data_IF_457828344547
#
_entry.id   IF_457828344547
#
_cell.length_a   1.000
_cell.length_b   1.000
_cell.length_c   1.000
_cell.angle_alpha   90.00
_cell.angle_beta   90.00
_cell.angle_gamma   90.00
#
_symmetry.space_group_name_H-M   'P 1'
#
loop_
_entity.id
_entity.type
_entity.pdbx_description
1 polymer ?
#
# COMPACT_ATOMS: atom_id res chain seq x y z
N UNK A 1 110.57 0.38 -1.73
CA UNK A 1 109.21 0.41 -2.14
C UNK A 1 108.12 0.67 -1.11
N UNK A 2 107.37 2.03 -1.94
CA UNK A 2 106.99 2.91 -0.53
C UNK A 2 105.57 3.02 -1.39
N UNK A 3 104.10 2.21 -0.71
CA UNK A 3 103.05 2.66 -0.99
C UNK A 3 102.47 3.64 -0.09
N UNK A 4 102.36 4.33 -0.60
CA UNK A 4 101.28 5.68 -0.32
C UNK A 4 99.98 4.98 -0.70
N UNK A 5 98.91 5.29 0.72
CA UNK A 5 97.71 5.32 0.97
C UNK A 5 97.05 6.05 1.19
N UNK A 6 96.38 6.47 -0.08
CA UNK A 6 95.52 7.99 -0.08
C UNK A 6 94.16 7.84 0.65
N UNK A 7 94.08 8.13 2.22
CA UNK A 7 92.57 8.54 2.45
C UNK A 7 91.90 9.37 1.85
N UNK A 8 90.41 8.92 1.36
CA UNK A 8 89.85 9.79 0.33
C UNK A 8 88.73 9.88 1.68
N UNK A 9 89.28 11.40 2.20
CA UNK A 9 87.90 11.78 3.17
C UNK A 9 86.52 12.25 2.82
N UNK A 10 85.07 11.04 2.67
CA UNK A 10 84.13 11.78 1.86
C UNK A 10 83.04 12.45 3.33
N UNK A 11 82.77 13.38 2.94
CA UNK A 11 82.29 14.80 3.72
C UNK A 11 80.82 14.27 3.67
N UNK A 12 79.92 13.38 3.73
CA UNK A 12 78.52 13.65 4.30
C UNK A 12 78.03 14.60 4.41
N UNK A 13 77.60 15.81 3.86
CA UNK A 13 76.49 16.92 3.75
C UNK A 13 75.29 16.15 4.11
N UNK A 14 74.87 16.20 5.27
CA UNK A 14 73.53 15.43 5.63
C UNK A 14 72.52 16.97 5.24
N UNK A 15 71.89 16.73 4.12
CA UNK A 15 70.79 17.44 3.81
C UNK A 15 69.66 17.53 4.91
N UNK A 16 69.93 18.17 6.02
CA UNK A 16 68.54 18.29 6.52
C UNK A 16 67.37 18.38 6.24
N UNK A 17 66.46 17.78 5.63
CA UNK A 17 65.24 17.85 5.09
C UNK A 17 64.54 19.10 6.63
N UNK A 18 64.76 20.48 6.17
CA UNK A 18 63.65 21.34 7.11
C UNK A 18 62.28 20.41 7.13
N UNK A 19 61.62 19.91 7.76
CA UNK A 19 60.28 19.52 8.18
C UNK A 19 59.96 20.88 7.99
N UNK A 20 59.00 20.83 6.34
CA UNK A 20 57.75 21.04 5.66
C UNK A 20 56.78 21.36 6.90
N UNK A 21 56.59 22.80 8.03
CA UNK A 21 55.04 22.52 8.66
C UNK A 21 54.27 22.42 7.87
N UNK A 22 54.03 20.55 8.10
CA UNK A 22 52.76 20.44 7.99
C UNK A 22 51.63 20.97 8.81
N UNK A 23 51.53 21.83 7.67
CA UNK A 23 49.86 22.58 8.54
C UNK A 23 48.91 21.44 8.69
N UNK A 24 48.86 20.67 9.89
CA UNK A 24 48.10 19.92 10.40
C UNK A 24 46.79 20.88 10.40
N UNK A 25 46.06 20.52 9.22
CA UNK A 25 44.91 20.75 9.26
C UNK A 25 43.86 20.28 10.20
N UNK A 26 43.62 21.44 11.19
CA UNK A 26 43.19 20.97 12.82
C UNK A 26 41.61 21.76 12.28
N UNK A 27 40.78 20.36 12.11
CA UNK A 27 39.06 20.35 12.63
C UNK A 27 38.80 21.01 14.08
N UNK A 28 38.58 21.81 14.64
CA UNK A 28 38.34 22.15 15.19
C UNK A 28 36.85 22.00 15.97
N UNK A 29 36.30 21.62 17.20
CA UNK A 29 34.51 21.75 17.08
C UNK A 29 34.06 22.76 17.28
N UNK A 30 33.09 23.42 16.63
CA UNK A 30 32.59 24.21 16.58
C UNK A 30 32.32 24.46 18.26
N UNK A 31 32.00 26.05 18.38
CA UNK A 31 31.40 26.22 19.63
C UNK A 31 30.01 27.08 19.81
N UNK A 32 29.48 26.92 18.65
CA UNK A 32 28.14 27.21 18.44
C UNK A 32 27.70 25.81 18.41
N UNK A 33 25.82 25.85 19.15
CA UNK A 33 25.67 24.57 19.33
C UNK A 33 24.43 24.68 18.02
N UNK A 34 24.48 23.35 17.73
CA UNK A 34 23.68 22.61 16.87
C UNK A 34 22.11 22.61 17.28
N UNK A 35 21.41 23.34 16.20
CA UNK A 35 19.72 23.47 16.52
C UNK A 35 18.78 23.12 15.58
N UNK A 36 17.91 22.73 15.45
CA UNK A 36 16.96 22.78 14.79
C UNK A 36 16.29 24.48 14.63
N UNK A 37 16.29 25.12 13.42
CA UNK A 37 15.08 26.05 12.88
C UNK A 37 13.67 26.19 12.55
N UNK A 38 13.33 25.26 11.78
CA UNK A 38 12.61 24.82 11.14
C UNK A 38 11.04 24.98 12.71
N UNK A 39 10.12 25.13 12.54
CA UNK A 39 8.96 25.53 13.22
C UNK A 39 8.15 24.06 12.85
N UNK A 40 8.02 23.49 14.24
CA UNK A 40 7.37 22.01 14.10
C UNK A 40 5.67 22.04 14.55
N UNK A 41 5.11 21.50 13.86
CA UNK A 41 3.19 21.42 14.20
C UNK A 41 3.37 20.66 15.33
N UNK A 42 2.20 21.16 16.24
CA UNK A 42 2.03 20.02 17.69
C UNK A 42 1.87 18.64 17.48
N UNK A 43 1.18 18.42 16.27
CA UNK A 43 0.71 17.29 15.96
C UNK A 43 1.08 17.23 14.29
N UNK A 44 1.30 15.81 13.45
CA UNK A 44 1.40 15.93 12.51
C UNK A 44 0.55 14.33 12.23
N UNK A 45 -0.72 14.44 11.44
CA UNK A 45 -1.51 13.86 10.49
C UNK A 45 -1.17 13.04 9.76
N UNK A 46 -1.30 11.73 9.76
CA UNK A 46 -0.45 11.15 8.49
C UNK A 46 -1.73 10.28 8.08
N UNK A 47 -2.01 10.77 7.09
CA UNK A 47 -3.43 9.71 6.57
C UNK A 47 -1.84 8.83 4.59
N UNK A 48 -2.07 7.48 4.93
CA UNK A 48 -1.35 6.82 4.23
C UNK A 48 -1.74 6.96 2.42
N UNK A 49 -2.84 7.38 2.05
CA UNK A 49 -3.65 7.31 0.98
C UNK A 49 -2.33 8.71 0.29
N UNK A 50 -1.82 9.19 1.26
CA UNK A 50 -1.04 10.56 1.00
C UNK A 50 0.73 10.31 0.50
N UNK A 51 0.75 9.47 1.01
CA UNK A 51 2.15 8.49 1.06
C UNK A 51 3.33 9.06 0.72
N UNK A 52 3.28 9.93 -0.64
CA UNK A 52 4.09 10.76 -1.34
C UNK A 52 4.43 12.06 -0.91
N UNK A 53 3.01 12.64 -0.25
CA UNK A 53 3.45 14.12 0.01
C UNK A 53 4.30 14.26 1.18
N UNK A 54 5.07 15.42 1.27
CA UNK A 54 5.86 16.30 2.27
C UNK A 54 4.48 16.03 3.38
N UNK A 55 5.36 15.92 4.38
CA UNK A 55 4.71 15.93 5.55
C UNK A 55 5.40 16.47 6.93
N UNK A 56 7.04 16.40 7.13
CA UNK A 56 7.52 16.90 7.63
C UNK A 56 9.14 18.14 7.17
N UNK A 57 9.23 19.33 7.02
CA UNK A 57 10.28 19.86 6.47
C UNK A 57 11.20 20.05 8.30
N UNK A 58 12.16 19.62 7.87
CA UNK A 58 13.22 19.72 9.49
C UNK A 58 14.60 21.19 8.30
N UNK A 59 14.87 22.27 9.23
CA UNK A 59 15.89 23.02 8.93
C UNK A 59 17.13 23.18 10.45
N UNK A 60 17.90 23.25 9.99
CA UNK A 60 19.20 23.48 11.38
C UNK A 60 20.34 24.70 11.06
N UNK A 61 20.65 25.49 11.90
CA UNK A 61 21.30 25.98 12.22
C UNK A 61 23.04 25.53 11.04
N UNK A 62 23.69 25.87 10.15
CA UNK A 62 25.24 25.82 9.85
C UNK A 62 26.14 25.60 11.02
N UNK A 63 26.60 24.81 11.18
CA UNK A 63 28.15 24.96 11.73
C UNK A 63 29.43 25.25 11.29
N UNK A 64 30.38 26.20 12.07
CA UNK A 64 31.79 26.02 11.36
C UNK A 64 32.48 25.37 12.17
N UNK A 65 33.65 24.52 11.57
CA UNK A 65 34.67 23.70 12.09
C UNK A 65 36.36 24.16 12.06
N UNK A 66 36.20 25.52 11.79
CA UNK A 66 37.38 26.57 11.40
C UNK A 66 38.43 26.57 10.65
N UNK A 67 37.59 25.63 9.33
CA UNK A 67 38.36 25.13 7.90
C UNK A 67 37.05 26.24 6.87
N UNK A 68 37.12 27.17 6.08
CA UNK A 68 36.65 27.66 5.48
C UNK A 68 36.25 26.67 4.04
N UNK A 69 37.11 25.82 3.85
CA UNK A 69 37.46 24.30 2.70
C UNK A 69 36.52 23.30 3.22
N UNK A 70 36.59 23.23 4.36
CA UNK A 70 35.47 21.63 4.98
C UNK A 70 34.59 21.50 4.51
N UNK A 71 34.15 20.39 3.63
CA UNK A 71 32.93 19.69 3.37
C UNK A 71 32.35 19.38 4.78
N UNK A 72 31.33 20.10 5.23
CA UNK A 72 30.03 19.84 6.44
C UNK A 72 28.86 18.73 5.54
N UNK A 73 29.10 18.23 6.77
CA UNK A 73 27.72 16.91 5.90
C UNK A 73 26.80 17.12 7.57
N UNK A 74 25.69 16.47 6.95
CA UNK A 74 24.53 16.19 8.20
C UNK A 74 23.96 14.70 8.12
N UNK A 75 23.16 14.32 9.13
CA UNK A 75 22.84 13.46 9.33
C UNK A 75 21.52 13.55 10.07
N UNK A 76 20.52 13.13 9.76
CA UNK A 76 19.22 13.29 10.50
C UNK A 76 19.45 11.78 11.12
N UNK A 77 18.99 11.70 12.38
CA UNK A 77 18.63 10.28 13.29
C UNK A 77 17.19 10.55 13.70
N UNK A 78 16.35 9.41 13.45
CA UNK A 78 15.10 9.37 13.69
C UNK A 78 14.67 8.04 14.61
N UNK A 79 13.80 7.89 15.87
CA UNK A 79 13.87 7.00 17.12
C UNK A 79 12.73 7.15 17.44
N UNK A 80 12.09 5.69 17.91
CA UNK A 80 10.90 6.00 19.15
C UNK A 80 10.88 5.97 19.98
N UNK A 81 12.51 6.39 20.58
CA UNK A 81 12.65 6.17 21.94
C UNK A 81 13.34 7.49 21.95
N UNK A 82 12.94 8.14 23.02
CA UNK A 82 13.68 9.75 23.61
C UNK A 82 15.46 9.22 23.42
N UNK A 83 15.59 8.40 24.10
CA UNK A 83 16.83 8.25 24.47
C UNK A 83 17.96 7.77 23.41
N UNK A 84 17.14 7.19 22.28
CA UNK A 84 17.84 6.72 21.10
C UNK A 84 18.68 5.70 21.29
N UNK A 85 18.30 4.56 22.20
CA UNK A 85 18.23 3.52 22.46
C UNK A 85 18.37 2.43 20.81
N UNK A 86 17.66 2.88 20.06
CA UNK A 86 17.47 2.23 18.74
C UNK A 86 17.52 3.76 17.70
N UNK A 87 18.35 3.27 16.65
CA UNK A 87 18.02 4.29 15.88
C UNK A 87 16.86 3.76 14.26
N UNK A 88 15.64 4.01 14.63
CA UNK A 88 14.45 3.80 13.37
C UNK A 88 14.25 4.40 12.06
N UNK A 89 15.03 5.04 12.13
CA UNK A 89 15.88 6.66 10.72
C UNK A 89 16.80 6.70 11.13
N UNK A 90 17.24 6.57 9.23
CA UNK A 90 18.23 7.44 9.68
C UNK A 90 18.28 8.23 7.94
N UNK A 91 19.07 9.54 7.39
CA UNK A 91 18.56 10.29 6.31
C UNK A 91 20.03 9.83 5.48
N UNK A 92 20.98 9.29 5.64
CA UNK A 92 22.21 9.28 5.06
C UNK A 92 22.62 10.31 5.22
N UNK A 93 23.82 10.66 4.16
CA UNK A 93 24.71 11.94 4.27
C UNK A 93 24.30 12.98 3.50
N UNK A 94 23.66 14.48 4.35
CA UNK A 94 23.17 15.35 3.44
C UNK A 94 24.21 16.54 3.47
N UNK A 95 23.85 17.18 2.10
CA UNK A 95 25.15 18.60 2.33
C UNK A 95 24.51 19.41 2.11
N UNK A 96 23.23 19.87 2.16
CA UNK A 96 22.20 20.97 2.37
C UNK A 96 22.05 20.85 4.18
N UNK A 97 21.68 21.72 5.24
CA UNK A 97 21.35 21.72 6.65
C UNK A 97 19.83 21.94 6.85
N UNK A 98 19.21 20.86 5.66
CA UNK A 98 17.58 20.69 5.96
C UNK A 98 17.33 19.28 5.22
N UNK A 99 16.11 18.97 5.39
CA UNK A 99 15.24 17.58 5.35
C UNK A 99 14.12 17.43 4.90
N UNK A 100 13.33 17.20 3.97
CA UNK A 100 12.03 16.71 3.88
C UNK A 100 11.90 15.27 4.34
N UNK A 101 10.91 14.95 5.34
CA UNK A 101 9.77 13.77 4.75
C UNK A 101 9.49 13.80 4.44
N UNK A 102 8.62 12.26 4.01
CA UNK A 102 7.40 12.04 3.41
C UNK A 102 6.32 11.73 4.53
N UNK A 103 5.09 11.51 4.32
CA UNK A 103 3.77 11.07 4.79
C UNK A 103 4.87 9.49 4.84
N UNK A 104 5.10 8.58 4.08
CA UNK A 104 5.28 7.26 4.47
C UNK A 104 6.49 6.91 5.39
N UNK A 105 7.57 8.03 5.52
CA UNK A 105 8.67 7.99 6.17
C UNK A 105 7.97 7.90 7.64
N UNK A 106 7.52 9.02 8.17
CA UNK A 106 6.80 8.89 9.86
C UNK A 106 5.69 7.85 9.83
N UNK A 107 5.34 7.47 9.13
CA UNK A 107 4.13 6.25 8.82
C UNK A 107 5.22 4.53 9.01
N UNK A 108 5.94 4.77 8.48
CA UNK A 108 6.79 3.82 8.93
C UNK A 108 7.20 3.68 10.61
N UNK A 109 8.22 4.80 10.91
CA UNK A 109 7.64 4.94 12.40
C UNK A 109 7.12 5.16 13.34
N UNK A 110 5.47 5.38 13.01
CA UNK A 110 4.45 5.15 13.53
C UNK A 110 4.27 3.50 13.62
N UNK A 111 4.34 2.50 12.49
CA UNK A 111 4.21 1.35 12.67
C UNK A 111 5.19 0.17 13.25
N UNK A 112 6.60 1.03 13.48
CA UNK A 112 7.51 0.70 14.70
C UNK A 112 6.84 0.31 16.14
N UNK A 113 5.99 1.72 16.32
CA UNK A 113 5.24 1.70 17.92
C UNK A 113 4.18 0.98 17.89
N UNK A 114 3.90 0.31 17.04
CA UNK A 114 2.33 -0.60 16.99
C UNK A 114 0.96 -0.08 16.68
N UNK A 115 1.47 1.61 16.20
CA UNK A 115 0.21 2.25 15.86
C UNK A 115 0.03 1.85 14.18
N UNK A 116 -1.60 1.94 14.33
CA UNK A 116 -2.51 1.75 12.99
C UNK A 116 -3.33 2.73 12.82
N UNK A 117 -4.44 2.38 11.61
CA UNK A 117 -4.89 3.11 11.45
C UNK A 117 -6.58 2.29 11.83
N UNK A 118 -6.66 1.15 11.90
CA UNK A 118 -7.70 0.69 12.44
C UNK A 118 -8.67 1.18 14.07
N UNK A 119 -10.03 1.94 13.81
CA UNK A 119 -10.56 1.98 14.82
C UNK A 119 -11.08 1.50 15.91
N UNK A 120 -10.45 0.22 15.29
CA UNK A 120 -11.01 -1.03 16.14
C UNK A 120 -9.92 -1.11 17.23
N UNK A 121 -8.99 -0.87 17.04
CA UNK A 121 -7.38 -1.15 17.95
C UNK A 121 -7.16 -0.11 19.12
N UNK A 122 -7.20 -0.97 19.97
CA UNK A 122 -6.58 0.17 21.07
C UNK A 122 -5.73 -0.05 21.56
N UNK A 123 -4.95 1.01 22.63
CA UNK A 123 -3.67 0.82 23.50
C UNK A 123 -4.36 0.29 24.56
N UNK A 124 -3.14 -0.01 25.45
CA UNK A 124 -3.31 -0.99 27.19
C UNK A 124 -4.41 -0.03 27.75
N UNK A 125 -4.63 1.20 27.93
CA UNK A 125 -5.28 1.98 28.70
C UNK A 125 -6.92 1.91 27.72
N UNK A 126 -6.96 1.32 26.40
CA UNK A 126 -8.41 1.37 25.88
C UNK A 126 -8.35 2.92 24.89
N UNK A 127 -7.35 3.34 24.70
CA UNK A 127 -7.45 4.47 23.47
C UNK A 127 -6.98 4.28 22.46
N UNK A 128 -7.93 5.13 21.47
CA UNK A 128 -7.24 4.64 20.23
C UNK A 128 -6.08 4.61 19.71
N UNK A 129 -5.34 2.99 18.80
CA UNK A 129 -3.92 3.15 19.08
C UNK A 129 -3.22 3.89 17.59
N UNK A 130 -3.77 5.23 17.93
CA UNK A 130 -3.40 6.08 15.91
C UNK A 130 -2.44 6.66 16.52
N UNK A 131 -2.01 7.30 17.86
CA UNK A 131 -1.38 8.09 18.61
C UNK A 131 0.29 7.79 19.19
N UNK A 132 1.48 8.87 18.47
CA UNK A 132 2.50 8.38 19.27
C UNK A 132 3.28 9.53 19.33
N UNK A 133 4.32 9.30 20.10
CA UNK A 133 6.10 10.31 19.75
C UNK A 133 6.90 9.85 19.41
N UNK A 134 7.71 10.55 18.04
CA UNK A 134 8.66 10.32 17.63
C UNK A 134 9.80 11.24 18.07
N UNK A 135 11.30 10.80 18.09
CA UNK A 135 12.37 11.67 18.15
C UNK A 135 13.40 12.01 17.21
N UNK A 136 13.73 13.22 16.78
CA UNK A 136 14.48 13.38 16.39
C UNK A 136 16.10 14.27 16.77
N UNK A 137 17.38 13.74 15.92
CA UNK A 137 18.37 14.69 15.95
C UNK A 137 18.47 14.95 15.24
N UNK A 138 19.97 15.63 14.65
CA UNK A 138 21.05 15.58 13.47
C UNK A 138 22.14 15.94 13.67
N UNK A 139 23.38 15.05 13.19
CA UNK A 139 24.35 15.28 13.58
C UNK A 139 25.50 15.77 12.32
N UNK A 140 25.77 16.94 12.58
CA UNK A 140 26.70 17.52 11.73
C UNK A 140 28.75 17.19 11.61
N UNK A 141 28.84 17.04 10.66
CA UNK A 141 30.57 16.52 10.59
C UNK A 141 31.28 16.44 9.44
N UNK A 142 32.48 16.43 9.95
CA UNK A 142 33.42 16.07 8.87
C UNK A 142 34.07 15.20 8.39
N UNK A 143 34.43 14.75 7.02
CA UNK A 143 35.08 13.73 6.91
C UNK A 143 34.11 12.60 6.99
N UNK A 144 34.79 11.03 7.18
CA UNK A 144 33.78 10.17 7.00
C UNK A 144 32.79 10.00 8.31
N UNK A 145 31.92 9.59 8.27
CA UNK A 145 30.84 10.02 9.61
C UNK A 145 31.36 8.42 10.68
N UNK A 146 32.05 7.48 10.01
CA UNK A 146 32.12 6.13 10.60
C UNK A 146 33.96 6.01 10.80
N UNK A 147 34.55 7.15 10.86
CA UNK A 147 36.04 7.22 11.13
C UNK A 147 35.74 7.11 13.24
N UNK A 148 36.84 6.55 13.38
CA UNK A 148 36.80 6.95 15.31
C UNK A 148 37.09 8.08 15.02
N UNK A 149 37.58 8.94 14.57
CA UNK A 149 38.32 10.38 15.01
C UNK A 149 37.61 11.49 14.17
N UNK A 150 36.08 10.92 13.83
CA UNK A 150 35.71 12.61 12.81
C UNK A 150 35.08 13.45 13.96
N UNK A 151 35.16 14.27 13.64
CA UNK A 151 34.65 15.75 14.65
C UNK A 151 33.48 16.28 14.02
N UNK A 152 32.57 15.65 14.86
CA UNK A 152 31.33 15.79 15.16
C UNK A 152 30.33 16.64 15.47
N UNK A 153 28.96 17.37 15.70
CA UNK A 153 27.98 18.07 17.00
C UNK A 153 26.62 17.14 16.82
N UNK A 154 26.30 17.31 17.85
CA UNK A 154 24.93 17.03 17.96
C UNK A 154 24.30 17.35 18.41
N UNK A 155 22.92 18.23 17.79
CA UNK A 155 21.74 18.33 18.33
C UNK A 155 21.11 18.37 19.76
N UNK A 156 20.30 19.08 20.37
CA UNK A 156 19.04 18.37 21.37
C UNK A 156 18.07 17.63 20.54
N UNK A 157 17.56 16.98 21.13
CA UNK A 157 16.41 15.84 20.47
C UNK A 157 14.95 17.09 20.60
N UNK A 158 14.54 16.61 19.36
CA UNK A 158 13.50 17.25 19.13
C UNK A 158 12.04 16.10 19.03
N UNK A 159 10.98 16.62 19.69
CA UNK A 159 9.75 15.15 19.65
C UNK A 159 8.54 16.02 18.34
N UNK A 160 8.27 14.64 18.37
CA UNK A 160 7.03 15.20 17.25
C UNK A 160 6.10 14.04 17.89
N UNK A 161 4.89 14.88 17.48
CA UNK A 161 3.32 14.16 18.18
C UNK A 161 2.84 13.76 16.66
N UNK A 162 2.87 12.20 16.52
CA UNK A 162 2.07 11.69 14.89
C UNK A 162 0.97 11.15 15.61
N UNK A 163 0.17 11.50 14.48
CA UNK A 163 -1.60 10.67 14.58
C UNK A 163 -1.56 10.13 13.12
N UNK A 164 -1.85 9.31 13.22
CA UNK A 164 -2.62 8.16 11.90
C UNK A 164 -3.81 8.50 11.54
N UNK A 165 -4.47 9.12 10.41
CA UNK A 165 -5.92 9.33 10.42
C UNK A 165 -6.31 8.03 10.23
N UNK A 166 -7.80 7.39 11.30
CA UNK A 166 -7.94 6.24 11.02
C UNK A 166 -9.03 6.50 10.07
N UNK A 167 -9.40 5.13 9.30
CA UNK A 167 -10.00 5.13 8.17
C UNK A 167 -11.11 3.98 8.91
N UNK A 168 -12.37 4.37 8.96
CA UNK A 168 -13.20 3.66 9.59
C UNK A 168 -13.00 2.38 8.55
N UNK A 169 -13.38 0.89 9.67
CA UNK A 169 -12.85 -0.45 9.40
C UNK A 169 -14.32 -0.18 8.24
N UNK A 170 -13.31 -1.11 7.08
CA UNK A 170 -14.12 -1.36 6.01
C UNK A 170 -15.09 -2.55 6.18
N UNK A 171 -16.62 -2.54 5.87
CA UNK A 171 -17.60 -3.30 6.72
C UNK A 171 -16.84 -4.10 5.46
N UNK A 172 -16.65 -5.58 6.71
CA UNK A 172 -16.79 -6.97 5.73
C UNK A 172 -18.26 -7.05 4.85
N UNK A 173 -17.28 -7.14 3.19
CA UNK A 173 -18.48 -7.15 2.09
C UNK A 173 -18.91 -9.07 2.11
N UNK A 174 -20.00 -9.44 2.86
CA UNK A 174 -20.49 -10.84 3.05
C UNK A 174 -21.62 -10.87 1.87
N UNK A 175 -21.28 -12.61 1.68
CA UNK A 175 -22.54 -12.73 1.04
C UNK A 175 -23.89 -12.29 0.91
N UNK A 176 -24.95 -11.65 0.10
CA UNK A 176 -26.36 -11.68 0.58
C UNK A 176 -26.95 -12.36 -0.08
N UNK A 177 -28.70 -12.59 0.57
CA UNK A 177 -29.39 -13.15 -0.55
C UNK A 177 -29.90 -12.84 -1.56
N UNK A 178 -29.39 -11.50 -1.87
CA UNK A 178 -29.96 -11.11 -3.01
C UNK A 178 -28.67 -11.40 -4.39
N UNK A 179 -29.16 -11.33 -5.69
CA UNK A 179 -28.49 -11.60 -6.79
C UNK A 179 -29.37 -10.99 -8.15
N UNK A 180 -28.41 -11.02 -9.49
CA UNK A 180 -28.94 -10.65 -10.50
C UNK A 180 -29.53 -11.56 -11.65
N UNK A 181 -30.84 -11.12 -12.06
CA UNK A 181 -30.73 -12.59 -13.01
C UNK A 181 -31.46 -11.52 -14.56
N UNK A 182 -31.08 -12.02 -15.72
CA UNK A 182 -31.20 -11.06 -17.11
C UNK A 182 -30.96 -12.10 -18.05
N UNK A 183 -30.85 -11.74 -19.40
CA UNK A 183 -30.94 -12.59 -20.02
C UNK A 183 -29.69 -13.46 -20.34
N UNK A 184 -27.75 -12.82 -19.56
CA UNK A 184 -27.32 -13.44 -19.32
C UNK A 184 -27.03 -14.67 -18.53
N UNK A 185 -28.23 -14.99 -17.93
CA UNK A 185 -28.52 -16.44 -17.05
C UNK A 185 -29.79 -17.46 -17.63
N UNK A 186 -30.69 -16.97 -18.91
CA UNK A 186 -31.54 -16.95 -19.36
C UNK A 186 -32.71 -16.72 -18.12
N UNK A 187 -32.84 -16.33 -17.96
CA UNK A 187 -33.49 -15.60 -16.10
C UNK A 187 -33.48 -16.90 -14.96
N UNK A 188 -32.75 -17.66 -15.34
CA UNK A 188 -32.37 -18.46 -14.42
C UNK A 188 -32.25 -18.35 -12.46
N UNK A 189 -32.60 -17.99 -11.59
CA UNK A 189 -33.03 -18.21 -10.21
C UNK A 189 -32.33 -19.02 -9.76
N UNK A 190 -32.08 -19.97 -10.15
CA UNK A 190 -31.37 -21.84 -9.44
C UNK A 190 -30.03 -21.33 -9.73
N UNK A 191 -29.25 -20.77 -10.23
CA UNK A 191 -27.84 -21.06 -10.54
C UNK A 191 -27.30 -19.58 -9.80
N UNK A 192 -27.77 -19.23 -8.87
CA UNK A 192 -27.40 -17.54 -8.23
C UNK A 192 -26.15 -17.54 -7.89
N UNK A 193 -25.33 -17.79 -7.74
CA UNK A 193 -23.77 -17.82 -7.22
C UNK A 193 -22.74 -16.81 -7.97
N UNK A 194 -23.09 -16.87 -9.27
CA UNK A 194 -22.19 -16.40 -10.40
C UNK A 194 -22.32 -14.28 -10.35
N UNK A 195 -23.83 -14.60 -9.71
CA UNK A 195 -24.16 -13.33 -10.23
C UNK A 195 -24.72 -12.53 -8.70
N UNK A 196 -24.82 -13.01 -7.19
CA UNK A 196 -24.66 -12.47 -6.68
C UNK A 196 -24.51 -11.12 -5.82
N UNK A 197 -24.71 -10.75 -5.08
CA UNK A 197 -24.63 -9.13 -4.77
C UNK A 197 -24.15 -9.34 -3.41
N UNK A 198 -22.94 -8.45 -2.68
CA UNK A 198 -22.31 -8.76 -1.65
C UNK A 198 -23.16 -7.43 -0.61
N UNK A 199 -23.06 -7.70 1.01
CA UNK A 199 -23.66 -6.85 1.52
C UNK A 199 -22.12 -5.73 1.38
N UNK A 200 -22.70 -4.33 2.00
CA UNK A 200 -21.65 -3.18 2.21
C UNK A 200 -21.23 -2.36 3.61
N UNK A 201 -21.96 -3.10 4.27
CA UNK A 201 -21.77 -3.09 5.85
C UNK A 201 -23.05 -1.44 6.33
N UNK A 202 -23.57 -0.98 5.09
CA UNK A 202 -25.19 -0.49 5.24
C UNK A 202 -26.02 -1.72 4.97
N UNK A 203 -26.96 -1.72 6.24
CA UNK A 203 -28.23 -2.24 6.07
C UNK A 203 -28.93 -1.96 4.52
N UNK A 204 -29.37 -3.01 4.23
CA UNK A 204 -30.15 -3.06 2.74
C UNK A 204 -29.41 -2.64 1.80
N UNK A 205 -28.52 -1.82 1.66
CA UNK A 205 -27.40 -1.60 0.58
C UNK A 205 -26.26 -2.96 -0.22
N UNK A 206 -26.74 -3.13 -1.21
CA UNK A 206 -25.89 -4.18 -1.34
C UNK A 206 -24.85 -4.71 -2.79
N UNK A 207 -23.89 -4.61 -3.03
CA UNK A 207 -23.39 -4.31 -4.37
C UNK A 207 -22.93 -5.71 -5.22
N UNK A 208 -23.02 -5.35 -6.79
CA UNK A 208 -22.55 -6.55 -7.23
C UNK A 208 -22.28 -6.33 -8.56
N UNK A 209 -21.29 -7.20 -9.33
CA UNK A 209 -20.83 -6.57 -10.54
C UNK A 209 -21.14 -7.44 -11.67
N UNK A 210 -20.92 -7.14 -12.95
CA UNK A 210 -22.45 -7.94 -13.60
C UNK A 210 -21.25 -7.58 -15.01
N UNK A 211 -21.52 -8.33 -16.14
CA UNK A 211 -21.54 -8.15 -17.81
C UNK A 211 -22.81 -8.08 -18.74
N UNK A 212 -23.18 -7.21 -19.01
CA UNK A 212 -24.44 -7.05 -19.57
C UNK A 212 -23.77 -6.86 -21.27
N UNK A 213 -24.56 -7.82 -22.07
CA UNK A 213 -24.58 -7.79 -23.67
C UNK A 213 -25.47 -7.36 -24.42
N UNK A 214 -26.22 -7.75 -24.18
CA UNK A 214 -28.00 -6.99 -24.37
C UNK A 214 -29.30 -7.69 -23.63
N UNK A 215 -30.33 -6.47 -23.19
CA UNK A 215 -31.69 -6.74 -22.52
C UNK A 215 -31.07 -6.24 -21.36
N UNK A 216 -31.76 -5.96 -20.13
CA UNK A 216 -31.26 -5.78 -18.98
C UNK A 216 -31.64 -6.77 -17.83
N UNK A 217 -31.55 -6.41 -16.75
CA UNK A 217 -31.48 -7.08 -15.00
C UNK A 217 -32.50 -6.90 -14.09
N UNK A 218 -32.80 -7.40 -13.17
CA UNK A 218 -33.47 -7.99 -12.24
C UNK A 218 -32.91 -8.13 -11.01
N UNK A 219 -33.19 -7.26 -9.64
CA UNK A 219 -32.51 -8.46 -8.57
C UNK A 219 -33.60 -9.21 -7.55
N UNK A 220 -33.50 -9.95 -7.61
CA UNK A 220 -34.34 -11.25 -7.18
C UNK A 220 -33.46 -11.76 -5.99
N UNK A 221 -34.33 -12.12 -5.04
CA UNK A 221 -33.84 -12.72 -3.84
C UNK A 221 -33.48 -14.57 -4.52
N UNK A 222 -32.16 -15.02 -3.81
CA UNK A 222 -31.65 -16.13 -4.28
C UNK A 222 -31.90 -17.31 -3.57
N UNK A 223 -33.26 -17.07 -3.11
CA UNK A 223 -34.21 -18.78 -2.71
C UNK A 223 -34.81 -19.69 -3.56
N UNK A 224 -34.74 -19.79 -5.21
CA UNK A 224 -35.34 -20.28 -5.83
C UNK A 224 -36.35 -20.12 -6.04
N UNK A 225 -37.12 -18.60 -5.90
CA UNK A 225 -38.46 -17.91 -6.57
C UNK A 225 -38.33 -16.64 -6.69
N UNK A 226 -39.28 -16.24 -7.30
CA UNK A 226 -39.69 -14.93 -7.62
C UNK A 226 -40.67 -14.42 -6.47
N UNK A 227 -40.05 -14.50 -5.26
CA UNK A 227 -40.97 -13.64 -3.92
C UNK A 227 -41.05 -12.50 -3.93
N UNK A 228 -39.49 -12.01 -4.09
CA UNK A 228 -38.68 -11.04 -3.94
C UNK A 228 -38.65 -10.30 -4.97
N UNK A 229 -38.55 -9.53 -6.15
CA UNK A 229 -38.00 -9.23 -7.03
C UNK A 229 -37.94 -7.76 -7.45
N UNK A 230 -37.06 -6.59 -7.77
CA UNK A 230 -36.78 -5.29 -7.96
C UNK A 230 -36.34 -5.71 -9.39
N UNK A 231 -37.04 -4.22 -9.99
CA UNK A 231 -37.14 -4.21 -11.18
C UNK A 231 -37.05 -2.61 -11.53
N UNK A 232 -37.16 -1.76 -12.58
CA UNK A 232 -37.08 -0.47 -13.23
C UNK A 232 -38.34 -0.15 -12.34
N UNK A 233 -38.19 0.98 -11.54
CA UNK A 233 -39.19 1.83 -10.60
C UNK A 233 -39.49 3.21 -11.87
N UNK A 234 -39.45 3.03 -13.17
CA UNK A 234 -39.86 3.90 -14.02
C UNK A 234 -39.05 5.26 -14.33
N UNK A 235 -38.15 5.27 -13.67
CA UNK A 235 -37.19 6.06 -13.75
C UNK A 235 -35.68 5.96 -13.44
N UNK A 236 -34.61 6.52 -14.42
CA UNK A 236 -33.45 5.91 -14.00
C UNK A 236 -32.60 6.01 -12.96
N UNK A 237 -32.03 5.42 -12.33
CA UNK A 237 -31.73 5.30 -10.61
C UNK A 237 -32.85 4.86 -10.01
N UNK A 238 -34.18 4.53 -10.34
CA UNK A 238 -34.96 4.00 -9.51
C UNK A 238 -35.62 2.63 -9.44
N UNK A 239 -35.83 1.88 -7.91
CA UNK A 239 -35.86 0.49 -8.54
C UNK A 239 -37.66 0.53 -7.58
N UNK A 240 -38.59 -0.79 -8.36
CA UNK A 240 -39.82 -1.16 -7.78
C UNK A 240 -40.24 -2.87 -7.25
N UNK A 241 -40.57 -2.85 -6.42
CA UNK A 241 -40.66 -3.96 -6.06
C UNK A 241 -42.14 -4.79 -6.71
N UNK A 242 -41.47 -5.51 -8.11
CA UNK A 242 -42.87 -5.89 -8.95
C UNK A 242 -41.97 -6.82 -9.99
N UNK A 243 -42.17 -8.40 -9.83
CA UNK A 243 -41.79 -9.11 -10.71
C UNK A 243 -42.34 -8.75 -12.20
N UNK A 244 -43.24 -8.35 -12.53
CA UNK A 244 -43.87 -7.76 -13.96
C UNK A 244 -43.41 -6.70 -14.53
N UNK A 245 -43.11 -6.16 -13.53
CA UNK A 245 -42.16 -4.94 -14.46
C UNK A 245 -40.97 -5.15 -15.16
N UNK A 246 -40.81 -4.40 -16.08
CA UNK A 246 -39.44 -4.19 -17.09
C UNK A 246 -37.97 -4.43 -16.50
N UNK A 247 -37.20 -4.82 -17.10
CA UNK A 247 -36.05 -4.85 -16.53
C UNK A 247 -35.21 -3.78 -16.13
N UNK A 248 -34.08 -3.56 -15.31
CA UNK A 248 -33.55 -2.18 -15.59
C UNK A 248 -32.51 -2.62 -16.53
N UNK A 249 -32.61 -1.95 -17.41
CA UNK A 249 -31.91 -1.72 -19.32
C UNK A 249 -30.59 -0.45 -18.54
N UNK A 250 -29.29 -1.19 -19.24
CA UNK A 250 -28.29 -0.05 -19.25
C UNK A 250 -28.51 0.73 -20.43
N UNK A 251 -27.73 1.77 -20.38
CA UNK A 251 -27.22 2.96 -21.95
C UNK A 251 -26.69 2.17 -22.81
N UNK A 252 -25.78 1.43 -22.28
CA UNK A 252 -24.92 0.27 -23.39
C UNK A 252 -24.22 -1.32 -22.68
N UNK A 253 -24.30 -1.90 -23.62
CA UNK A 253 -23.52 -3.09 -23.57
C UNK A 253 -21.98 -2.99 -22.84
N UNK A 254 -21.84 -3.54 -21.91
CA UNK A 254 -21.08 -2.91 -21.20
C UNK A 254 -20.48 -3.95 -19.30
N UNK A 255 -19.49 -3.91 -18.99
CA UNK A 255 -19.40 -4.32 -17.91
C UNK A 255 -19.37 -3.43 -16.29
N UNK A 256 -20.30 -3.79 -15.35
CA UNK A 256 -20.84 -2.80 -14.51
C UNK A 256 -20.70 -2.92 -12.79
N UNK A 257 -19.97 -2.23 -12.24
CA UNK A 257 -20.81 -1.96 -10.38
C UNK A 257 -22.25 -1.83 -10.79
N UNK A 258 -23.06 -2.54 -9.64
CA UNK A 258 -24.27 -2.39 -9.83
C UNK A 258 -24.14 -2.12 -8.22
N UNK A 259 -24.93 -1.11 -7.55
CA UNK A 259 -25.00 -0.55 -5.88
C UNK A 259 -27.01 -0.68 -5.68
N UNK A 260 -27.24 -0.97 -5.14
CA UNK A 260 -28.84 -1.24 -4.97
C UNK A 260 -29.04 -1.17 -3.93
N UNK A 261 -29.92 0.24 -3.20
CA UNK A 261 -30.54 0.14 -1.65
C UNK A 261 -32.26 0.06 -1.94
N UNK A 262 -32.54 -1.89 -1.06
CA UNK A 262 -33.31 -2.14 -1.26
C UNK A 262 -34.50 -1.11 -0.46
N UNK A 263 -33.93 -0.53 0.58
CA UNK A 263 -34.86 0.50 1.26
C UNK A 263 -35.16 1.78 0.93
N UNK A 264 -34.60 2.25 0.24
CA UNK A 264 -34.89 3.58 -0.28
C UNK A 264 -35.45 3.54 -2.01
N UNK A 265 -35.29 2.15 -2.31
CA UNK A 265 -36.00 1.61 -3.76
C UNK A 265 -34.73 2.45 -4.93
N UNK A 266 -33.55 2.18 -4.99
CA UNK A 266 -32.86 3.13 -5.41
C UNK A 266 -31.82 2.33 -6.15
N UNK A 267 -30.86 2.43 -7.01
CA UNK A 267 -29.80 1.84 -7.37
C UNK A 267 -28.54 2.78 -8.09
N UNK A 268 -27.81 2.67 -8.23
CA UNK A 268 -26.54 3.02 -9.34
C UNK A 268 -25.42 2.14 -10.17
N UNK A 269 -25.65 2.24 -11.20
CA UNK A 269 -24.68 1.79 -12.33
C UNK A 269 -23.23 1.84 -12.50
N UNK A 270 -21.76 1.81 -12.32
CA UNK A 270 -20.93 2.12 -13.03
C UNK A 270 -20.36 1.84 -13.93
N UNK A 271 -19.85 2.10 -14.94
CA UNK A 271 -19.27 0.93 -15.82
C UNK A 271 -17.61 1.06 -15.09
N UNK A 272 -17.07 -0.40 -15.08
CA UNK A 272 -15.99 -0.61 -14.82
C UNK A 272 -15.12 -1.78 -15.56
N UNK A 273 -13.87 -1.83 -15.25
CA UNK A 273 -13.07 -3.12 -15.48
C UNK A 273 -13.54 -4.06 -14.17
N UNK A 274 -14.27 -5.12 -15.14
CA UNK A 274 -14.29 -6.35 -13.45
C UNK A 274 -13.33 -7.47 -13.51
N UNK A 275 -12.96 -7.51 -12.52
CA UNK A 275 -12.25 -9.30 -12.72
C UNK A 275 -13.13 -10.67 -12.46
N UNK A 276 -12.70 -11.22 -13.50
CA UNK A 276 -13.67 -12.30 -13.42
C UNK A 276 -12.43 -13.35 -13.19
N UNK A 277 -13.09 -14.84 -12.46
CA UNK A 277 -12.04 -15.77 -11.98
C UNK A 277 -12.64 -16.91 -12.93
N UNK A 278 -11.86 -17.41 -13.77
CA UNK A 278 -11.87 -18.69 -14.74
C UNK A 278 -10.87 -19.68 -14.96
N UNK A 279 -11.43 -20.91 -15.58
CA UNK A 279 -10.14 -21.94 -15.47
C UNK A 279 -11.30 -23.19 -15.16
N UNK A 280 -10.08 -24.57 -15.55
CA UNK A 280 -10.56 -25.82 -15.33
C UNK A 280 -11.68 -25.92 -14.29
N UNK A 281 -11.48 -25.45 -12.85
CA UNK A 281 -11.80 -25.20 -11.29
C UNK A 281 -13.49 -24.43 -11.29
N UNK A 282 -13.17 -23.83 -12.59
CA UNK A 282 -14.86 -22.73 -12.71
C UNK A 282 -15.78 -23.98 -12.93
N UNK A 283 -17.01 -23.62 -13.02
CA UNK A 283 -18.03 -24.41 -13.26
C UNK A 283 -18.25 -23.73 -14.98
N UNK A 284 -17.70 -22.99 -15.28
CA UNK A 284 -18.22 -22.52 -17.09
C UNK A 284 -16.79 -22.63 -17.74
N UNK A 285 -15.65 -23.17 -16.90
CA UNK A 285 -14.33 -23.43 -17.21
C UNK A 285 -13.52 -22.55 -17.79
N UNK A 286 -13.39 -22.40 -19.85
CA UNK A 286 -12.73 -21.48 -20.31
C UNK A 286 -13.69 -20.61 -21.10
N UNK A 287 -15.43 -20.82 -21.27
CA UNK A 287 -16.00 -20.01 -21.66
C UNK A 287 -16.79 -19.11 -21.36
N UNK A 288 -16.61 -18.70 -20.15
CA UNK A 288 -17.44 -17.59 -19.26
C UNK A 288 -18.84 -17.96 -19.40
N UNK A 289 -19.59 -17.12 -18.23
CA UNK A 289 -18.94 -16.02 -18.10
C UNK A 289 -18.29 -16.00 -16.64
N UNK A 290 -17.22 -15.61 -16.15
CA UNK A 290 -16.60 -15.54 -15.19
C UNK A 290 -17.36 -15.21 -14.17
N UNK A 291 -16.94 -15.87 -12.95
CA UNK A 291 -17.06 -15.24 -11.74
C UNK A 291 -16.51 -14.00 -11.55
N UNK A 292 -17.30 -12.93 -11.51
CA UNK A 292 -17.41 -11.76 -11.10
C UNK A 292 -16.68 -11.18 -9.80
N UNK A 293 -15.75 -10.91 -9.52
CA UNK A 293 -15.35 -10.16 -8.19
C UNK A 293 -15.73 -8.66 -8.48
N UNK A 294 -15.90 -8.38 -6.80
CA UNK A 294 -16.68 -7.41 -6.35
C UNK A 294 -15.49 -6.39 -5.61
N UNK A 295 -14.94 -4.98 -6.41
CA UNK A 295 -14.76 -4.49 -5.90
C UNK A 295 -14.59 -4.00 -4.61
N UNK A 296 -13.96 -3.75 -3.66
CA UNK A 296 -13.99 -3.84 -2.52
C UNK A 296 -14.34 -1.96 -2.03
N UNK A 297 -15.59 -1.91 -1.22
CA UNK A 297 -15.86 -0.07 -1.84
C UNK A 297 -14.78 1.05 -0.59
N UNK A 298 -14.04 0.31 -0.16
CA UNK A 298 -13.29 1.18 0.86
C UNK A 298 -11.54 0.95 0.55
N UNK A 299 -11.32 -0.29 0.14
CA UNK A 299 -10.13 -0.40 -0.56
C UNK A 299 -9.70 -0.49 -2.12
N UNK A 300 -9.55 0.51 -2.70
CA UNK A 300 -9.44 0.45 -4.27
C UNK A 300 -8.53 -0.36 -4.61
N UNK A 301 -8.54 -1.28 -5.38
CA UNK A 301 -7.86 -2.47 -5.87
C UNK A 301 -7.65 -3.85 -5.44
N UNK A 302 -8.56 -3.88 -4.31
CA UNK A 302 -9.15 -5.03 -3.99
C UNK A 302 -10.51 -5.59 -4.79
N UNK A 303 -10.60 -7.00 -4.93
CA UNK A 303 -11.71 -7.27 -5.41
C UNK A 303 -12.46 -8.90 -4.37
N UNK A 304 -13.42 -8.73 -3.95
CA UNK A 304 -13.69 -9.83 -3.62
C UNK A 304 -15.29 -10.91 -4.32
N UNK A 305 -15.07 -12.03 -3.98
CA UNK A 305 -16.04 -13.09 -4.43
C UNK A 305 -16.22 -13.90 -2.88
N UNK A 306 -17.43 -14.20 -2.62
CA UNK A 306 -17.57 -15.17 -1.70
C UNK A 306 -18.51 -16.53 -2.17
N UNK A 307 -18.22 -17.41 -1.67
CA UNK A 307 -18.73 -18.54 -1.64
C UNK A 307 -18.82 -19.21 -3.07
N UNK A 308 -17.95 -19.04 -3.74
CA UNK A 308 -17.36 -19.37 -5.45
C UNK A 308 -17.44 -20.83 -4.85
N UNK A 309 -17.92 -22.08 -5.58
CA UNK A 309 -17.98 -23.24 -6.02
C UNK A 309 -16.37 -23.35 -6.62
N UNK A 310 -15.71 -24.09 -6.16
CA UNK A 310 -14.98 -24.44 -7.18
C UNK A 310 -14.35 -26.18 -7.24
N UNK A 311 -13.93 -26.76 -8.47
CA UNK A 311 -13.34 -28.35 -8.33
C UNK A 311 -11.62 -27.63 -7.87
N UNK A 312 -11.46 -28.87 -7.57
CA UNK A 312 -10.02 -29.61 -7.51
C UNK A 312 -9.34 -28.94 -9.21
N UNK A 313 -8.36 -28.55 -9.22
CA UNK A 313 -7.73 -27.86 -10.40
C UNK A 313 -6.99 -26.72 -10.32
N UNK A 314 -6.59 -26.09 -11.55
CA UNK A 314 -6.74 -24.52 -11.67
C UNK A 314 -7.58 -23.47 -12.06
N UNK A 315 -7.24 -22.36 -11.32
CA UNK A 315 -8.11 -21.21 -11.95
C UNK A 315 -7.23 -19.96 -12.41
N UNK A 316 -7.55 -18.64 -13.17
CA UNK A 316 -6.85 -17.86 -13.65
C UNK A 316 -8.05 -16.47 -13.24
N UNK A 317 -7.44 -15.23 -13.28
CA UNK A 317 -7.69 -14.08 -13.49
C UNK A 317 -7.87 -13.44 -14.64
N UNK A 318 -9.03 -12.87 -15.20
CA UNK A 318 -9.16 -12.42 -16.62
C UNK A 318 -9.71 -10.98 -16.12
N UNK A 319 -9.45 -10.09 -16.98
CA UNK A 319 -10.39 -8.61 -16.90
C UNK A 319 -11.52 -8.50 -18.26
N UNK A 320 -12.86 -8.10 -17.67
CA UNK A 320 -13.74 -7.94 -18.74
C UNK A 320 -13.57 -9.09 -19.67
N UNK A 321 -13.69 -10.58 -18.73
CA UNK A 321 -13.84 -12.05 -19.31
C UNK A 321 -12.80 -11.86 -21.08
N UNK A 322 -12.14 -11.13 -21.00
CA UNK A 322 -11.08 -11.03 -22.00
C UNK A 322 -9.89 -11.23 -22.02
N UNK A 323 -8.46 -12.04 -22.57
CA UNK A 323 -7.30 -12.07 -22.12
C UNK A 323 -6.46 -11.19 -22.38
N UNK A 324 -6.65 -9.95 -22.74
CA UNK A 324 -5.59 -9.24 -23.31
C UNK A 324 -5.62 -8.41 -21.77
N UNK A 325 -5.88 -8.48 -20.71
CA UNK A 325 -5.47 -8.47 -19.42
C UNK A 325 -5.59 -9.34 -18.35
N UNK A 326 -4.99 -10.31 -18.13
CA UNK A 326 -4.76 -11.72 -17.37
C UNK A 326 -3.97 -11.62 -16.14
N UNK A 327 -4.51 -12.66 -15.27
CA UNK A 327 -3.19 -12.71 -14.16
C UNK A 327 -3.31 -14.29 -13.70
N UNK A 328 -2.33 -14.92 -13.58
CA UNK A 328 -1.94 -16.06 -13.34
C UNK A 328 -1.47 -16.14 -11.80
N UNK A 329 -0.92 -17.49 -11.56
CA UNK A 329 0.49 -17.88 -10.25
C UNK A 329 1.24 -17.02 -10.07
N UNK A 330 1.80 -16.30 -9.50
CA UNK A 330 3.11 -15.82 -9.62
C UNK A 330 4.14 -16.58 -8.79
N UNK A 331 5.53 -15.88 -8.82
CA UNK A 331 6.69 -16.82 -8.14
C UNK A 331 6.16 -17.92 -6.32
N UNK A 332 5.49 -17.59 -6.08
CA UNK A 332 5.11 -17.71 -4.90
C UNK A 332 3.31 -18.26 -4.80
N UNK A 333 3.17 -19.20 -3.83
CA UNK A 333 1.77 -19.16 -3.62
C UNK A 333 0.91 -17.68 -2.63
N UNK A 334 0.01 -17.42 -3.24
CA UNK A 334 -0.28 -16.40 -2.77
C UNK A 334 0.13 -15.14 -3.63
N UNK A 335 0.24 -15.06 -4.31
CA UNK A 335 1.18 -13.90 -5.39
C UNK A 335 0.55 -14.28 -6.96
N UNK A 336 0.44 -13.05 -7.39
CA UNK A 336 0.22 -13.45 -8.97
C UNK A 336 0.45 -12.09 -9.96
N UNK A 337 1.32 -12.67 -11.15
CA UNK A 337 1.35 -11.90 -12.44
C UNK A 337 0.69 -11.65 -13.57
N UNK A 338 0.76 -10.05 -13.58
CA UNK A 338 0.00 -9.89 -15.00
C UNK A 338 0.32 -10.29 -16.56
N UNK A 339 -0.12 -10.12 -17.36
CA UNK A 339 -0.04 -11.11 -18.47
C UNK A 339 1.00 -12.23 -18.77
N UNK A 340 0.52 -13.16 -18.17
CA UNK A 340 1.53 -14.20 -17.95
C UNK A 340 1.89 -14.94 -19.26
N UNK A 341 1.20 -15.00 -20.51
CA UNK A 341 1.37 -15.50 -21.35
C UNK A 341 0.94 -16.89 -21.69
N UNK A 342 0.52 -17.55 -22.82
CA UNK A 342 0.52 -18.94 -22.82
C UNK A 342 0.86 -20.02 -22.52
N UNK A 343 0.36 -20.75 -22.13
CA UNK A 343 1.08 -21.51 -21.10
C UNK A 343 1.45 -21.52 -19.26
N UNK A 344 1.11 -20.41 -18.94
CA UNK A 344 1.39 -20.02 -17.76
C UNK A 344 0.79 -20.86 -17.10
N UNK A 345 1.60 -21.01 -15.53
CA UNK A 345 0.88 -21.65 -14.58
C UNK A 345 -0.18 -21.25 -13.54
N UNK A 346 -1.86 -22.29 -13.21
CA UNK A 346 -2.66 -21.47 -13.21
C UNK A 346 -2.18 -21.65 -11.74
N UNK A 347 -3.31 -20.80 -10.74
CA UNK A 347 -3.85 -20.74 -9.17
C UNK A 347 -4.30 -22.01 -8.60
N UNK A 348 -3.70 -23.00 -8.24
CA UNK A 348 -4.10 -23.93 -7.42
C UNK A 348 -5.20 -23.70 -6.81
N UNK A 349 -6.61 -24.92 -7.12
CA UNK A 349 -7.31 -24.97 -6.00
C UNK A 349 -7.30 -26.51 -5.53
N UNK A 350 -6.58 -26.96 -4.55
CA UNK A 350 -6.50 -28.37 -4.28
C UNK A 350 -7.59 -28.78 -3.84
N UNK A 351 -8.89 -28.71 -3.22
CA UNK A 351 -9.85 -29.40 -3.10
C UNK A 351 -11.32 -28.98 -3.71
N UNK A 352 -12.04 -30.01 -3.84
CA UNK A 352 -13.57 -29.29 -4.65
C UNK A 352 -13.91 -28.96 -3.21
N UNK A 353 -15.01 -27.64 -3.27
CA UNK A 353 -15.70 -26.67 -2.31
C UNK A 353 -15.69 -25.39 -2.39
N UNK A 354 -16.53 -24.72 -1.56
CA UNK A 354 -16.75 -23.45 -1.84
C UNK A 354 -15.83 -22.45 -1.07
N UNK A 355 -15.35 -21.54 -2.15
CA UNK A 355 -14.70 -20.62 -1.69
C UNK A 355 -14.65 -19.05 -1.36
N UNK A 356 -14.42 -18.66 -0.56
CA UNK A 356 -13.85 -16.69 -0.44
C UNK A 356 -12.72 -16.89 -1.28
N UNK A 357 -12.89 -15.70 -1.98
CA UNK A 357 -12.06 -15.59 -2.95
C UNK A 357 -11.53 -13.61 -3.29
N UNK A 358 -10.24 -13.66 -2.47
CA UNK A 358 -9.87 -11.98 -2.81
C UNK A 358 -8.43 -11.67 -3.22
N UNK A 359 -8.99 -11.06 -4.48
CA UNK A 359 -7.44 -10.26 -5.29
C UNK A 359 -7.13 -8.59 -4.97
N UNK A 360 -5.93 -8.71 -4.39
CA UNK A 360 -5.25 -7.24 -4.25
C UNK A 360 -4.44 -6.89 -5.63
N UNK A 361 -4.92 -6.15 -6.42
CA UNK A 361 -4.37 -5.43 -7.10
C UNK A 361 -2.35 -4.48 -6.89
N UNK A 362 -2.75 -4.08 -5.58
CA UNK A 362 -1.62 -3.05 -5.24
C UNK A 362 -0.63 -3.60 -4.87
N UNK A 363 -0.42 -4.52 -4.52
CA UNK A 363 0.33 -5.81 -3.83
C UNK A 363 0.47 -7.38 -4.61
N UNK A 364 -0.74 -7.11 -5.84
CA UNK A 364 -0.27 -8.31 -6.51
C UNK A 364 -0.48 -9.44 -5.86
N UNK A 365 -1.08 -9.99 -5.12
CA UNK A 365 -1.80 -11.14 -3.95
C UNK A 365 -3.03 -11.57 -4.27
N UNK A 366 -3.26 -13.02 -4.23
CA UNK A 366 -4.58 -13.29 -3.76
C UNK A 366 -4.95 -14.13 -2.55
N UNK A 367 -5.94 -14.41 -2.58
CA UNK A 367 -6.09 -15.53 -1.23
C UNK A 367 -7.42 -16.34 -1.85
N UNK A 368 -7.46 -17.83 -1.80
CA UNK A 368 -8.60 -18.67 -1.94
C UNK A 368 -8.84 -19.25 -0.85
N UNK A 369 -10.08 -19.23 0.50
CA UNK A 369 -10.40 -19.59 1.72
C UNK A 369 -10.72 -20.25 1.36
N UNK A 370 -10.89 -21.80 1.60
CA UNK A 370 -12.06 -22.94 1.57
C UNK A 370 -13.04 -22.64 3.17
N UNK A 371 -13.98 -22.24 2.22
CA UNK A 371 -15.17 -22.70 3.36
C UNK A 371 -15.65 -24.10 3.94
#
# INVERSE_FOLDING_TARGET
MFFYIMSLFVILVGYSCDEEDKNELIVNSSTEDLAFTSVLQPVYSLDIGKAEEDALFLEWNELSFGLESAIVKHKVLGSVNEDFSTIDYESGGLNDPELTLQVKDLYNLAGIMGLDNDPKTTDANGNPNNTGTVYFRVETYVGNYTAVNVVKAKSSVVSLNLEIVEVAACPEMLLSEWGFVGPFNDWDITTPVIYSMLTTGNENVFKGALSIDDGGFKITVLDGSWSKTYAYGGTEGSLMENVAFEPVIPSSAGHYVVTADLSSLTYSMEEAELIGLVGPSTVNQWDGPDYKLIPDGCQAGVHIGRNIPLTSGTVYFRVNDDWTVSYSLGDKEGTIIPNPGIGSTGIPVAEDGNYDVIVDLNTMSYELIKL
#
